data_IF_409739916178
#
_entry.id   IF_409739916178
#
_cell.length_a   1.000
_cell.length_b   1.000
_cell.length_c   1.000
_cell.angle_alpha   90.00
_cell.angle_beta   90.00
_cell.angle_gamma   90.00
#
_symmetry.space_group_name_H-M   'P 1'
#
loop_
_entity.id
_entity.type
_entity.pdbx_description
1 polymer ?
#
# COMPACT_ATOMS: atom_id res chain seq x y z
N UNK A 1 23.04 -11.88 9.78
CA UNK A 1 23.94 -11.14 8.66
C UNK A 1 24.13 -9.62 8.58
N UNK A 2 24.78 -8.88 8.59
CA UNK A 2 24.57 -7.43 8.76
C UNK A 2 23.91 -6.80 7.04
N UNK A 3 24.29 -7.41 6.11
CA UNK A 3 23.30 -7.16 4.95
C UNK A 3 22.34 -7.72 5.24
N UNK A 4 21.31 -8.56 5.96
CA UNK A 4 20.21 -8.93 6.03
C UNK A 4 19.45 -7.66 6.41
N UNK A 5 19.77 -7.17 7.48
CA UNK A 5 19.54 -6.39 8.65
C UNK A 5 19.54 -5.00 7.72
N UNK A 6 20.40 -4.88 7.50
CA UNK A 6 20.47 -3.31 6.05
C UNK A 6 19.00 -3.31 5.15
N UNK A 7 19.27 -4.23 5.04
CA UNK A 7 18.09 -4.63 3.62
C UNK A 7 16.62 -4.84 4.00
N UNK A 8 16.44 -5.18 5.27
CA UNK A 8 15.54 -5.37 6.49
C UNK A 8 15.00 -3.53 7.00
N UNK A 9 15.83 -3.44 7.08
CA UNK A 9 15.30 -1.26 8.01
C UNK A 9 15.15 -0.89 6.77
N UNK A 10 16.04 -0.80 5.81
CA UNK A 10 15.96 0.00 4.84
C UNK A 10 14.52 -0.45 3.64
N UNK A 11 13.72 -1.96 3.44
CA UNK A 11 12.73 -2.10 3.31
C UNK A 11 11.78 -1.57 4.08
N UNK A 12 12.05 -1.53 5.58
CA UNK A 12 10.95 -1.33 6.22
C UNK A 12 10.41 0.47 5.93
N UNK A 13 11.97 1.00 6.45
CA UNK A 13 12.34 2.35 6.11
C UNK A 13 11.24 2.96 4.59
N UNK A 14 10.98 1.89 3.61
CA UNK A 14 10.58 2.10 2.59
C UNK A 14 8.91 2.08 2.40
N UNK A 15 8.49 1.22 3.09
CA UNK A 15 7.13 0.91 3.59
C UNK A 15 6.67 1.95 3.92
N UNK A 16 7.44 2.99 5.20
CA UNK A 16 6.61 4.00 6.11
C UNK A 16 6.72 5.12 4.72
N UNK A 17 7.79 5.48 3.70
CA UNK A 17 7.72 6.16 2.70
C UNK A 17 6.72 6.35 1.72
N UNK A 18 6.82 5.26 1.32
CA UNK A 18 5.52 5.28 0.80
C UNK A 18 3.97 4.82 1.27
N UNK A 19 3.84 4.16 2.84
CA UNK A 19 2.81 5.06 3.15
C UNK A 19 2.58 6.51 3.88
N UNK A 20 3.27 7.20 3.97
CA UNK A 20 2.96 8.38 4.19
C UNK A 20 3.67 9.63 3.43
N UNK A 21 4.37 9.47 2.33
CA UNK A 21 5.49 10.56 1.27
C UNK A 21 4.98 10.31 0.32
N UNK A 22 5.02 8.92 -0.64
CA UNK A 22 4.84 9.10 -2.11
C UNK A 22 4.15 7.04 -1.75
N UNK A 23 2.76 6.85 -2.33
CA UNK A 23 2.27 5.92 -2.84
C UNK A 23 2.08 5.24 -4.10
N UNK A 24 2.99 5.98 -4.58
CA UNK A 24 3.35 5.62 -6.28
C UNK A 24 4.73 6.04 -6.54
N UNK A 25 5.46 6.13 -6.70
CA UNK A 25 6.78 6.88 -6.72
C UNK A 25 7.07 6.17 -8.12
N UNK A 26 7.82 7.20 -9.05
CA UNK A 26 8.13 7.05 -10.40
C UNK A 26 9.11 5.69 -10.45
N UNK A 27 9.28 5.06 -11.29
CA UNK A 27 10.59 4.94 -11.87
C UNK A 27 11.52 5.54 -12.01
N UNK A 28 11.61 6.40 -12.43
CA UNK A 28 12.43 7.21 -12.55
C UNK A 28 13.38 7.60 -11.39
N UNK A 29 12.30 7.79 -10.01
CA UNK A 29 13.05 7.81 -8.98
C UNK A 29 13.43 6.73 -7.92
N UNK A 30 13.17 5.38 -8.31
CA UNK A 30 13.92 4.64 -7.79
C UNK A 30 14.90 4.04 -7.34
N UNK A 31 16.07 4.28 -7.86
CA UNK A 31 17.33 4.24 -7.29
C UNK A 31 17.61 5.51 -6.22
N UNK A 32 17.55 6.82 -6.27
CA UNK A 32 17.45 7.41 -5.35
C UNK A 32 16.02 7.62 -4.05
N UNK A 33 15.07 6.81 -4.36
CA UNK A 33 14.04 6.78 -3.08
C UNK A 33 14.86 5.58 -2.28
N UNK A 34 14.63 4.44 -2.74
CA UNK A 34 15.17 3.11 -2.37
C UNK A 34 16.45 3.36 -1.67
N UNK A 35 17.44 4.04 -2.24
CA UNK A 35 18.65 4.17 -1.17
C UNK A 35 18.74 5.15 -0.28
N UNK A 36 17.94 6.29 -0.51
CA UNK A 36 17.70 7.28 0.49
C UNK A 36 16.71 6.55 1.83
N UNK A 37 15.93 5.49 1.78
CA UNK A 37 15.25 4.51 2.69
C UNK A 37 15.96 3.97 3.27
N UNK A 38 17.58 2.98 2.52
CA UNK A 38 18.37 2.59 2.95
C UNK A 38 19.30 3.19 4.15
N UNK A 39 19.87 4.66 3.76
CA UNK A 39 20.37 5.48 4.28
C UNK A 39 19.72 5.77 5.55
N UNK A 40 18.37 6.62 6.03
CA UNK A 40 17.63 6.69 6.75
C UNK A 40 17.83 5.15 7.87
N UNK A 41 16.93 4.39 6.78
CA UNK A 41 17.33 2.68 7.79
C UNK A 41 17.81 2.09 8.49
N UNK A 42 19.64 3.00 8.31
CA UNK A 42 20.49 2.54 9.20
C UNK A 42 20.85 3.28 10.34
N UNK A 43 20.79 4.43 10.02
CA UNK A 43 20.89 5.72 10.95
C UNK A 43 21.58 5.48 12.38
N UNK A 44 22.61 5.84 12.62
CA UNK A 44 22.58 5.27 14.18
C UNK A 44 23.06 4.72 14.40
N UNK A 45 23.72 2.92 13.44
CA UNK A 45 23.87 2.34 13.39
C UNK A 45 25.46 1.82 12.75
N UNK A 46 26.58 2.50 13.41
CA UNK A 46 27.85 2.48 12.77
C UNK A 46 28.43 1.06 11.78
N UNK A 47 28.01 0.12 12.40
CA UNK A 47 28.22 -1.17 11.51
C UNK A 47 27.59 -1.71 10.72
N UNK A 48 26.05 -0.98 10.24
CA UNK A 48 25.19 -1.24 9.36
C UNK A 48 25.28 -0.08 8.30
N UNK A 49 25.90 1.29 8.68
CA UNK A 49 26.07 2.23 7.95
C UNK A 49 27.56 1.67 7.24
N UNK A 50 28.39 1.33 7.68
CA UNK A 50 29.58 0.93 7.01
C UNK A 50 29.52 -0.34 6.07
N UNK A 51 28.59 -1.48 6.32
CA UNK A 51 28.01 -2.28 5.86
C UNK A 51 27.23 -1.87 4.17
N UNK A 52 26.49 -0.86 4.55
CA UNK A 52 26.01 -0.17 3.87
C UNK A 52 26.56 0.92 2.66
N UNK A 53 27.41 1.39 2.83
CA UNK A 53 28.56 2.10 2.46
C UNK A 53 29.29 0.81 0.96
N UNK A 54 29.66 -0.42 1.98
CA UNK A 54 30.54 -1.24 1.06
C UNK A 54 29.48 -2.02 0.08
N UNK A 55 28.51 -1.96 0.56
CA UNK A 55 27.22 -2.55 -0.45
C UNK A 55 27.09 -1.40 -1.46
N UNK A 56 27.45 -0.12 -1.43
CA UNK A 56 27.32 0.66 -2.45
C UNK A 56 28.24 1.12 -3.71
N UNK A 57 29.23 0.65 -3.44
CA UNK A 57 30.57 0.35 -3.84
C UNK A 57 30.53 -0.95 -4.76
N UNK A 58 29.73 -2.09 -4.91
CA UNK A 58 30.06 -2.73 -5.80
C UNK A 58 28.26 -2.47 -6.48
N UNK A 59 28.30 -2.39 -7.73
CA UNK A 59 27.62 -1.80 -8.44
C UNK A 59 26.17 -3.04 -8.66
N UNK A 60 26.51 -4.33 -8.77
CA UNK A 60 25.53 -5.26 -8.67
C UNK A 60 24.48 -5.92 -7.50
N UNK A 61 25.50 -5.13 -6.60
CA UNK A 61 25.01 -5.53 -5.32
C UNK A 61 24.52 -4.68 -4.75
N UNK A 62 24.28 -3.54 -5.28
CA UNK A 62 23.77 -2.12 -4.98
C UNK A 62 22.74 -1.95 -5.99
N UNK A 63 22.54 -2.39 -6.83
CA UNK A 63 21.21 -2.33 -7.79
C UNK A 63 20.25 -4.08 -7.11
N UNK A 64 21.37 -5.33 -7.11
CA UNK A 64 20.25 -5.94 -6.34
C UNK A 64 19.79 -5.81 -4.83
N UNK A 65 20.44 -4.82 -4.17
CA UNK A 65 19.43 -4.00 -2.99
C UNK A 65 18.37 -3.39 -2.89
N UNK A 66 18.45 -2.00 -4.37
CA UNK A 66 17.39 -1.08 -4.74
C UNK A 66 16.05 -1.86 -4.67
N UNK A 67 16.47 -3.13 -5.97
CA UNK A 67 15.42 -3.94 -6.37
C UNK A 67 14.67 -4.32 -4.89
N UNK A 68 15.55 -5.13 -4.02
CA UNK A 68 14.98 -5.82 -3.14
C UNK A 68 14.07 -4.51 -2.04
N UNK A 69 14.82 -3.55 -1.66
CA UNK A 69 13.93 -2.30 -1.09
C UNK A 69 12.47 -1.89 -1.94
N UNK A 70 12.43 -1.54 -3.04
CA UNK A 70 11.90 -1.13 -4.41
C UNK A 70 10.48 -1.62 -3.81
N UNK A 71 10.58 -3.45 -3.56
CA UNK A 71 9.80 -4.30 -3.64
C UNK A 71 8.51 -3.53 -2.39
N UNK A 72 9.03 -3.15 -1.60
CA UNK A 72 8.41 -3.12 -0.37
C UNK A 72 6.94 -2.32 -0.91
N UNK A 73 6.68 -1.51 -1.95
CA UNK A 73 5.56 -0.65 -3.03
C UNK A 73 4.63 -1.27 -3.14
N UNK A 74 5.69 -2.21 -3.91
CA UNK A 74 4.79 -3.20 -4.37
C UNK A 74 3.83 -4.08 -3.45
N UNK A 75 4.74 -4.75 -2.07
CA UNK A 75 4.06 -5.28 -1.09
C UNK A 75 2.74 -4.32 -0.26
N UNK A 76 2.54 -3.53 0.30
CA UNK A 76 2.07 -2.49 0.91
C UNK A 76 0.26 -2.59 0.10
N UNK A 77 0.95 -2.13 -1.45
CA UNK A 77 -0.18 -1.92 -2.50
C UNK A 77 -1.22 -3.57 -2.97
N UNK A 78 -0.28 -4.41 -2.77
CA UNK A 78 -0.98 -5.80 -2.90
C UNK A 78 -1.77 -5.98 -1.62
N UNK A 79 -1.12 -6.03 -0.57
CA UNK A 79 -1.42 -6.01 0.45
C UNK A 79 -2.81 -4.89 0.98
N UNK A 80 -3.21 -3.92 0.36
CA UNK A 80 -4.61 -2.91 0.28
C UNK A 80 -5.60 -3.41 -0.54
N UNK A 81 -5.31 -3.76 -1.38
CA UNK A 81 -5.74 -4.65 -2.93
C UNK A 81 -6.83 -5.60 -1.94
N UNK A 82 -5.78 -6.56 -1.41
CA UNK A 82 -6.29 -7.73 -0.70
C UNK A 82 -7.67 -7.41 0.08
N UNK A 83 -7.34 -6.65 1.32
CA UNK A 83 -7.88 -5.98 2.23
C UNK A 83 -9.61 -5.49 1.54
N UNK A 84 -9.34 -4.69 0.69
CA UNK A 84 -10.19 -4.23 -0.02
C UNK A 84 -10.89 -5.22 -1.01
N UNK A 85 -10.37 -5.98 -1.62
CA UNK A 85 -11.13 -7.11 -2.00
C UNK A 85 -11.99 -8.14 -0.74
N UNK A 86 -11.60 -8.19 0.02
CA UNK A 86 -12.17 -8.85 1.38
C UNK A 86 -13.23 -8.12 1.97
N UNK A 87 -13.43 -6.64 2.16
CA UNK A 87 -14.33 -6.18 2.66
C UNK A 87 -15.28 -5.68 1.43
N UNK A 88 -14.87 -5.22 0.34
CA UNK A 88 -15.93 -4.86 -0.70
C UNK A 88 -17.18 -5.89 -0.70
N UNK A 89 -17.53 -6.75 -0.56
CA UNK A 89 -18.66 -7.44 0.05
C UNK A 89 -19.94 -6.93 0.90
N UNK A 90 -19.05 -6.56 2.03
CA UNK A 90 -19.87 -5.78 3.05
C UNK A 90 -19.91 -4.88 3.18
N UNK A 91 -18.97 -3.91 2.55
CA UNK A 91 -19.48 -2.78 2.66
C UNK A 91 -20.24 -2.51 1.60
N UNK A 92 -20.17 -2.87 0.44
CA UNK A 92 -21.30 -2.46 -0.55
C UNK A 92 -22.58 -2.77 -0.65
N UNK A 93 -22.58 -4.32 0.19
CA UNK A 93 -23.79 -5.09 -0.09
C UNK A 93 -23.55 -6.17 -1.74
N UNK A 94 -22.48 -6.08 -1.99
CA UNK A 94 -22.15 -6.40 -3.48
C UNK A 94 -21.81 -7.91 -3.35
N UNK A 95 -21.91 -9.07 -3.69
CA UNK A 95 -23.05 -9.44 -4.73
C UNK A 95 -24.60 -9.41 -3.45
N UNK A 96 -24.11 -9.69 -2.54
CA UNK A 96 -25.60 -9.61 -1.73
C UNK A 96 -26.54 -10.89 -2.26
N UNK A 97 -27.72 -10.28 -2.28
CA UNK A 97 -28.88 -10.57 -2.87
C UNK A 97 -28.62 -10.02 -4.52
N UNK A 98 -27.84 -9.58 -4.92
CA UNK A 98 -28.14 -8.94 -5.99
C UNK A 98 -27.42 -9.76 -7.13
N UNK A 99 -28.87 -9.57 -8.49
CA UNK A 99 -28.38 -10.44 -9.68
C UNK A 99 -27.03 -9.79 -10.19
N UNK A 100 -26.39 -10.49 -11.37
CA UNK A 100 -24.99 -10.56 -11.67
C UNK A 100 -25.39 -9.22 -12.73
N UNK A 101 -26.36 -8.85 -13.13
CA UNK A 101 -26.67 -7.51 -14.11
C UNK A 101 -26.57 -6.36 -13.04
N UNK A 102 -27.34 -6.49 -12.30
CA UNK A 102 -27.29 -5.51 -11.16
C UNK A 102 -25.90 -4.96 -10.58
N UNK A 103 -25.38 -6.36 -10.37
CA UNK A 103 -23.75 -5.89 -9.70
C UNK A 103 -23.35 -5.17 -10.84
N UNK A 104 -23.10 -5.69 -12.04
CA UNK A 104 -22.30 -4.61 -13.08
C UNK A 104 -22.39 -3.64 -13.33
N UNK A 105 -23.80 -2.95 -13.19
CA UNK A 105 -24.25 -1.95 -13.16
C UNK A 105 -23.86 -1.25 -11.69
N UNK A 106 -23.92 -1.36 -10.49
CA UNK A 106 -23.49 -0.90 -9.34
C UNK A 106 -21.87 -0.75 -9.44
N UNK A 107 -21.32 -1.65 -9.88
CA UNK A 107 -19.63 -1.27 -9.95
C UNK A 107 -19.04 -0.46 -10.86
N UNK A 108 -19.68 -0.60 -12.20
CA UNK A 108 -19.61 0.46 -13.45
C UNK A 108 -19.89 1.63 -12.62
N UNK A 109 -21.06 2.49 -12.15
CA UNK A 109 -21.38 3.55 -11.58
C UNK A 109 -20.78 4.03 -10.13
N UNK A 110 -20.17 3.01 -9.47
CA UNK A 110 -19.22 3.45 -8.13
C UNK A 110 -18.13 3.66 -8.91
N UNK A 111 -17.11 3.17 -10.35
CA UNK A 111 -15.79 3.51 -10.63
C UNK A 111 -16.12 4.57 -11.69
N UNK A 112 -17.32 5.16 -12.30
CA UNK A 112 -16.98 6.65 -13.08
C UNK A 112 -17.97 7.40 -12.32
N UNK A 113 -18.63 7.28 -11.29
CA UNK A 113 -18.26 8.51 -10.34
C UNK A 113 -17.64 8.82 -9.37
N UNK A 114 -16.48 7.95 -9.05
CA UNK A 114 -15.82 8.07 -7.78
C UNK A 114 -16.66 7.45 -6.53
N UNK A 115 -17.96 7.35 -6.72
CA UNK A 115 -18.90 7.29 -5.16
C UNK A 115 -18.31 6.37 -4.38
N UNK A 116 -17.64 5.90 -3.89
CA UNK A 116 -17.12 4.82 -3.42
C UNK A 116 -16.28 5.29 -2.29
N UNK A 117 -15.28 6.71 -2.71
CA UNK A 117 -14.78 7.84 -2.22
C UNK A 117 -15.93 8.47 -0.86
N UNK A 118 -17.04 8.33 -1.28
CA UNK A 118 -17.76 9.48 -0.57
C UNK A 118 -18.48 9.25 1.09
N UNK A 119 -19.22 9.65 1.35
CA UNK A 119 -20.07 9.48 2.65
C UNK A 119 -21.71 9.32 2.25
N UNK A 120 -22.54 8.71 3.09
CA UNK A 120 -24.16 8.16 2.87
C UNK A 120 -24.05 7.51 1.13
N UNK A 121 -23.23 6.83 1.02
CA UNK A 121 -23.20 5.43 -0.51
C UNK A 121 -24.56 4.49 -0.39
N UNK A 122 -25.45 4.86 -1.22
CA UNK A 122 -26.35 3.91 -1.37
C UNK A 122 -26.54 3.39 -3.19
N UNK A 123 -25.91 2.16 -2.89
CA UNK A 123 -25.61 1.63 -4.53
C UNK A 123 -27.11 0.92 -5.02
N UNK A 124 -28.27 0.76 -4.17
CA UNK A 124 -29.38 0.46 -4.77
C UNK A 124 -30.01 2.01 -5.27
N UNK A 125 -29.93 2.95 -4.90
CA UNK A 125 -30.49 4.44 -5.56
C UNK A 125 -29.58 5.01 -6.10
N UNK A 126 -27.98 4.39 -6.22
CA UNK A 126 -27.09 5.60 -6.84
C UNK A 126 -27.01 6.72 -7.04
N UNK A 127 -26.84 7.23 -4.70
CA UNK A 127 -26.70 8.43 -4.07
C UNK A 127 -25.83 8.00 -3.90
N UNK A 128 -24.93 9.71 -2.83
CA UNK A 128 -23.97 9.80 -2.22
C UNK A 128 -23.93 10.99 -1.90
N UNK A 129 -22.94 11.38 -0.72
CA UNK A 129 -22.99 12.62 -0.15
C UNK A 129 -21.60 13.10 -1.01
N UNK A 130 -21.20 13.91 -2.10
CA UNK A 130 -20.65 14.60 -2.16
C UNK A 130 -19.43 15.97 -1.32
N UNK A 131 -20.41 16.05 -0.44
CA UNK A 131 -19.31 17.17 0.94
C UNK A 131 -19.43 16.31 1.69
N UNK A 132 -19.14 14.95 1.65
CA UNK A 132 -18.26 13.79 2.64
C UNK A 132 -17.47 13.05 1.84
N UNK A 133 -16.56 13.81 1.45
CA UNK A 133 -15.15 12.99 0.58
C UNK A 133 -14.32 12.28 1.64
N UNK A 134 -13.91 11.11 1.40
CA UNK A 134 -13.50 9.94 2.18
C UNK A 134 -14.25 9.74 3.55
N UNK A 135 -15.59 9.73 3.59
CA UNK A 135 -16.34 9.19 4.69
C UNK A 135 -16.95 7.77 4.77
N UNK A 136 -16.82 7.19 3.57
CA UNK A 136 -16.77 6.21 2.98
C UNK A 136 -16.16 4.95 4.68
N UNK A 137 -17.00 4.44 5.12
CA UNK A 137 -16.44 3.56 6.37
C UNK A 137 -15.63 2.28 5.87
N UNK A 138 -15.21 2.16 4.79
CA UNK A 138 -14.82 1.11 4.50
C UNK A 138 -12.60 1.59 4.28
N UNK A 139 -12.77 2.84 4.09
CA UNK A 139 -11.46 3.65 4.33
C UNK A 139 -10.80 3.35 5.07
N UNK A 140 -11.42 3.91 6.47
CA UNK A 140 -10.99 3.53 7.86
C UNK A 140 -10.71 2.25 7.94
N UNK A 141 -11.40 1.39 7.89
CA UNK A 141 -11.32 -0.25 8.05
C UNK A 141 -10.16 -0.61 7.32
N UNK A 142 -9.81 0.11 6.10
CA UNK A 142 -8.71 -0.28 5.44
C UNK A 142 -7.52 0.30 5.85
N UNK A 143 -7.32 1.53 6.65
CA UNK A 143 -6.50 1.84 7.40
C UNK A 143 -6.05 1.22 8.57
N UNK A 144 -7.26 0.73 9.62
CA UNK A 144 -6.99 0.03 10.34
C UNK A 144 -6.26 -1.01 10.14
N UNK A 145 -7.20 -2.26 9.21
CA UNK A 145 -6.63 -3.40 9.07
C UNK A 145 -5.15 -3.63 8.36
N UNK A 146 -4.75 -2.35 7.81
CA UNK A 146 -3.09 -2.07 7.37
C UNK A 146 -1.91 -1.49 8.28
N UNK A 147 -2.43 -0.60 8.95
CA UNK A 147 -1.33 -0.49 10.05
C UNK A 147 -1.72 -0.88 11.68
N UNK A 148 -2.90 -1.22 12.32
CA UNK A 148 -3.17 -2.03 13.19
C UNK A 148 -3.45 -3.33 13.22
N UNK A 149 -3.61 -4.14 12.49
CA UNK A 149 -3.91 -5.65 12.54
C UNK A 149 -2.69 -6.05 13.02
N UNK A 150 -2.84 -7.92 12.63
CA UNK A 150 -1.86 -8.58 12.84
C UNK A 150 -1.09 -8.82 11.23
N UNK A 151 0.15 -8.56 10.96
CA UNK A 151 0.83 -9.43 9.97
C UNK A 151 0.38 -10.50 9.19
N UNK A 152 -0.71 -10.80 8.21
CA UNK A 152 -1.16 -11.94 7.12
C UNK A 152 -2.70 -11.94 7.39
N UNK A 153 -3.41 -11.17 7.67
CA UNK A 153 -4.81 -11.50 8.43
C UNK A 153 -5.20 -11.07 6.38
N UNK A 154 -4.78 -10.70 5.33
CA UNK A 154 -5.06 -10.99 4.16
C UNK A 154 -4.50 -11.70 3.72
N UNK A 155 -4.16 -13.16 4.12
CA UNK A 155 -3.76 -14.23 3.78
C UNK A 155 -4.72 -15.26 4.07
N UNK A 156 -6.22 -15.22 3.54
CA UNK A 156 -6.99 -16.46 4.13
C UNK A 156 -7.66 -16.90 2.69
#
# INVERSE_FOLDING_TARGET
PFTVQVLNRGHTTFCLHIAMVDGFPSMSKKMQESWASLQEGVKGSTDLEEELTRMGQDTSLKERTVNYVWGAASQIRGELVTKACQRISTSYNIPGTMKPQDVTTAVEWLIKMGAFLDGDLDIKTHTYDMQQPFHHPIIKDLIVNQWYSSKGEGAK
#
